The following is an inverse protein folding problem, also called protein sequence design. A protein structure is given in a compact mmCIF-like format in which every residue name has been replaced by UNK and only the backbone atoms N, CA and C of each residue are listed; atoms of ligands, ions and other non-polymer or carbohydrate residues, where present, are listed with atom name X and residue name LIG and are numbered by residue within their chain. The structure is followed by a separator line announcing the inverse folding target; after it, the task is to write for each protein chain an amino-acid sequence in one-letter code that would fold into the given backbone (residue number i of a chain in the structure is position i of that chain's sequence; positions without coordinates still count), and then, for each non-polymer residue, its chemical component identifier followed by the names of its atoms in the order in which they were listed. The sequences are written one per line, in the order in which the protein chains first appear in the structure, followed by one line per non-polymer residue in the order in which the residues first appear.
data_IF_078527235150
#
_entry.id   IF_078527235150
#
_cell.length_a   1.000
_cell.length_b   1.000
_cell.length_c   1.000
_cell.angle_alpha   90.00
_cell.angle_beta   90.00
_cell.angle_gamma   90.00
#
_symmetry.space_group_name_H-M   'P 1'
#
loop_
_entity.id
_entity.type
_entity.pdbx_description
1 polymer ?
#
# COMPACT_ATOMS: atom_id res chain seq x y z
N UNK A 1 -6.39 45.33 1.56
CA UNK A 1 -5.15 43.92 2.45
C UNK A 1 -6.61 43.10 3.01
N UNK A 2 -7.84 43.16 3.13
CA UNK A 2 -8.71 42.16 3.81
C UNK A 2 -8.84 40.83 2.70
N UNK A 3 -9.17 40.86 1.44
CA UNK A 3 -8.96 39.96 0.25
C UNK A 3 -7.95 39.04 0.28
N UNK A 4 -6.49 39.74 0.66
CA UNK A 4 -5.35 38.50 0.03
C UNK A 4 -5.27 37.91 1.33
N UNK A 5 -6.21 37.65 2.85
CA UNK A 5 -6.18 36.37 3.05
C UNK A 5 -7.19 35.58 3.03
N UNK A 6 -8.06 36.04 2.25
CA UNK A 6 -9.03 34.82 1.54
C UNK A 6 -8.86 34.71 0.17
N UNK A 7 -7.97 35.43 -0.50
CA UNK A 7 -7.15 34.30 -1.84
C UNK A 7 -5.99 34.03 -1.50
N UNK A 8 -5.13 33.71 -0.40
CA UNK A 8 -4.25 32.84 0.12
C UNK A 8 -4.99 31.71 0.79
N UNK A 9 -5.83 31.60 1.36
CA UNK A 9 -6.63 30.41 1.88
C UNK A 9 -7.26 29.79 1.04
N UNK A 10 -8.15 30.10 -0.12
CA UNK A 10 -8.55 29.54 -1.84
C UNK A 10 -7.24 28.89 -2.61
N UNK A 11 -6.40 29.25 -2.30
CA UNK A 11 -5.03 28.98 -2.67
C UNK A 11 -4.99 27.81 -2.31
N UNK A 12 -4.54 27.74 -0.67
CA UNK A 12 -3.81 26.90 -0.19
C UNK A 12 -5.26 25.50 -0.11
N UNK A 13 -6.31 26.10 -0.26
CA UNK A 13 -7.30 24.68 -0.09
C UNK A 13 -7.21 23.95 -1.68
N UNK A 14 -6.58 24.92 -2.60
CA UNK A 14 -7.04 24.28 -4.11
C UNK A 14 -5.76 23.09 -3.96
N UNK A 15 -4.66 23.85 -3.14
CA UNK A 15 -3.10 22.98 -3.57
C UNK A 15 -3.50 21.34 -2.42
N UNK A 16 -3.95 21.92 -1.63
CA UNK A 16 -4.34 20.42 -0.79
C UNK A 16 -5.53 19.54 -1.06
N UNK A 17 -6.50 20.04 -2.20
CA UNK A 17 -7.36 19.08 -2.42
C UNK A 17 -7.06 18.43 -3.66
N UNK A 18 -5.99 18.96 -4.46
CA UNK A 18 -5.27 18.62 -5.57
C UNK A 18 -4.54 17.10 -5.12
N UNK A 19 -4.13 17.20 -3.87
CA UNK A 19 -2.73 16.45 -3.27
C UNK A 19 -3.93 15.01 -2.54
N UNK A 20 -5.23 15.44 -2.15
CA UNK A 20 -5.87 14.29 -1.69
C UNK A 20 -7.09 14.09 -3.36
N UNK A 21 -6.93 14.14 -4.23
CA UNK A 21 -7.72 14.10 -5.54
C UNK A 21 -6.89 13.17 -6.17
N UNK A 22 -5.94 11.97 -5.85
CA UNK A 22 -5.65 11.32 -6.79
C UNK A 22 -6.91 10.13 -6.78
N UNK A 23 -7.36 10.53 -8.06
CA UNK A 23 -8.25 9.64 -8.86
C UNK A 23 -7.21 7.28 -8.06
N UNK A 24 -8.07 6.61 -7.42
CA UNK A 24 -7.59 5.18 -7.06
C UNK A 24 -7.40 4.85 -8.04
N UNK A 25 -6.22 4.55 -8.73
CA UNK A 25 -5.75 3.52 -9.88
C UNK A 25 -6.16 2.41 -9.70
N UNK A 26 -7.09 1.90 -11.13
CA UNK A 26 -7.50 1.31 -11.20
C UNK A 26 -6.95 -0.14 -10.35
N UNK A 27 -7.66 -1.00 -9.35
CA UNK A 27 -6.85 -1.81 -8.21
C UNK A 27 -6.16 -2.88 -9.00
N UNK A 28 -5.25 -2.84 -9.82
CA UNK A 28 -4.48 -4.05 -10.50
C UNK A 28 -3.89 -5.01 -9.35
N UNK A 29 -4.07 -6.29 -9.69
CA UNK A 29 -3.22 -7.26 -8.70
C UNK A 29 -2.15 -7.11 -8.72
N UNK A 30 -1.43 -7.19 -7.64
CA UNK A 30 0.21 -7.03 -7.17
C UNK A 30 0.50 -8.39 -7.67
N UNK A 31 1.98 -8.24 -8.29
CA UNK A 31 2.73 -9.32 -8.57
C UNK A 31 3.12 -10.21 -7.45
N UNK A 32 3.71 -11.21 -7.33
CA UNK A 32 4.33 -12.16 -6.10
C UNK A 32 5.55 -11.01 -6.22
N UNK A 33 6.70 -10.65 -6.88
CA UNK A 33 8.00 -9.82 -6.53
C UNK A 33 7.01 -8.33 -6.12
N UNK A 34 6.19 -8.04 -6.09
CA UNK A 34 6.15 -6.40 -5.74
C UNK A 34 5.39 -6.62 -4.12
N UNK A 35 4.86 -7.94 -3.99
CA UNK A 35 4.27 -8.72 -2.27
C UNK A 35 5.62 -9.10 -1.79
N UNK A 36 6.10 -9.81 -2.46
CA UNK A 36 7.57 -10.04 -1.59
C UNK A 36 8.61 -8.67 -0.96
N UNK A 37 8.87 -7.85 -2.52
CA UNK A 37 9.37 -6.53 -1.67
C UNK A 37 8.91 -5.92 -0.92
N UNK A 38 7.65 -5.41 -0.98
CA UNK A 38 7.00 -4.76 0.20
C UNK A 38 6.60 -5.73 1.63
N UNK A 39 6.77 -7.04 1.75
CA UNK A 39 6.95 -7.92 3.00
C UNK A 39 8.27 -7.60 3.25
N UNK A 40 9.26 -7.58 2.52
CA UNK A 40 10.68 -7.49 3.23
C UNK A 40 11.02 -5.76 3.59
N UNK A 41 10.33 -4.90 3.28
CA UNK A 41 10.19 -3.76 3.66
C UNK A 41 9.60 -3.20 4.98
N UNK A 42 8.74 -3.70 4.83
CA UNK A 42 7.53 -4.13 6.30
C UNK A 42 8.30 -4.40 7.56
N UNK A 43 9.18 -5.45 7.05
CA UNK A 43 9.65 -6.39 7.91
C UNK A 43 11.74 -5.56 9.03
N UNK A 44 11.72 -5.13 7.52
CA UNK A 44 13.04 -4.05 7.66
C UNK A 44 12.61 -3.02 8.57
N UNK A 45 11.55 -2.58 8.79
CA UNK A 45 11.07 -1.71 9.50
C UNK A 45 10.28 -2.34 11.02
N UNK A 46 10.15 -3.42 11.27
CA UNK A 46 9.37 -3.73 12.37
C UNK A 46 10.33 -3.63 13.65
N UNK A 47 11.61 -3.58 13.71
CA UNK A 47 11.91 -3.52 14.75
C UNK A 47 12.58 -4.84 15.85
N UNK A 48 12.57 -6.02 14.89
CA UNK A 48 12.37 -7.13 15.66
C UNK A 48 13.84 -7.54 16.12
N UNK A 49 13.99 -8.30 17.03
CA UNK A 49 15.15 -9.02 17.58
C UNK A 49 15.44 -9.99 16.37
N UNK A 50 16.99 -9.83 16.30
CA UNK A 50 17.67 -9.90 15.49
C UNK A 50 17.39 -11.87 14.77
N UNK A 51 17.03 -12.98 15.60
CA UNK A 51 16.92 -13.95 15.43
C UNK A 51 15.40 -14.45 14.97
N UNK A 52 14.47 -13.62 15.41
CA UNK A 52 13.08 -13.47 14.95
C UNK A 52 13.04 -12.90 13.62
N UNK A 53 13.84 -11.60 13.24
CA UNK A 53 14.08 -10.99 12.21
C UNK A 53 14.58 -11.95 10.84
N UNK A 54 15.26 -12.54 11.46
CA UNK A 54 16.03 -13.77 10.36
C UNK A 54 15.41 -15.03 10.39
N UNK A 55 14.56 -15.23 11.02
CA UNK A 55 13.12 -16.29 11.11
C UNK A 55 12.22 -16.04 9.73
N UNK A 56 11.87 -14.70 9.70
CA UNK A 56 10.73 -14.18 8.94
C UNK A 56 11.32 -13.97 7.41
N UNK A 57 12.43 -12.66 7.80
CA UNK A 57 12.94 -13.01 6.49
C UNK A 57 13.25 -14.38 5.42
N UNK A 58 13.66 -15.29 5.99
CA UNK A 58 13.96 -16.48 5.61
C UNK A 58 12.44 -16.67 5.00
N UNK A 59 11.51 -17.12 5.74
CA UNK A 59 10.28 -17.40 4.95
C UNK A 59 9.40 -16.60 4.35
N UNK A 60 10.05 -15.57 4.22
CA UNK A 60 9.63 -14.15 2.92
C UNK A 60 10.64 -14.54 1.84
N UNK A 61 11.75 -15.10 1.86
CA UNK A 61 12.78 -15.02 0.89
C UNK A 61 12.52 -16.48 -0.16
N UNK A 62 11.94 -17.22 0.99
CA UNK A 62 11.94 -18.58 0.55
C UNK A 62 10.70 -19.67 0.53
N UNK A 63 9.26 -18.71 0.22
CA UNK A 63 8.03 -19.34 1.20
C UNK A 63 7.72 -20.55 0.69
N UNK A 64 7.75 -21.52 1.38
CA UNK A 64 7.01 -22.69 1.39
C UNK A 64 5.93 -22.46 0.97
N UNK A 65 5.09 -22.80 -0.02
CA UNK A 65 3.59 -22.54 -0.71
C UNK A 65 3.35 -23.62 -0.40
N UNK A 66 2.37 -23.78 0.69
CA UNK A 66 1.17 -24.46 0.55
C UNK A 66 0.19 -23.36 -0.93
N UNK A 67 -0.65 -24.40 -1.11
CA UNK A 67 -1.58 -23.48 -2.16
C UNK A 67 -2.62 -22.88 -1.42
N UNK A 68 -2.73 -22.09 -0.65
CA UNK A 68 -3.34 -21.27 -0.30
C UNK A 68 -4.04 -19.92 -1.43
N UNK A 69 -3.74 -20.02 -2.29
CA UNK A 69 -4.17 -19.32 -3.45
C UNK A 69 -5.18 -20.11 -4.44
N UNK A 70 -5.25 -21.25 -4.78
CA UNK A 70 -5.88 -21.93 -5.28
C UNK A 70 -7.56 -21.45 -5.75
N UNK A 71 -8.11 -21.63 -4.32
CA UNK A 71 -9.44 -21.90 -3.72
C UNK A 71 -9.66 -20.34 -3.32
N UNK A 72 -9.33 -18.96 -3.78
CA UNK A 72 -10.07 -17.71 -3.63
C UNK A 72 -11.01 -17.57 -4.63
N UNK A 73 -12.40 -17.48 -4.28
CA UNK A 73 -13.21 -16.66 -4.91
C UNK A 73 -12.75 -16.52 -5.93
N UNK A 74 -13.10 -16.54 -7.26
CA UNK A 74 -12.76 -15.22 -8.47
C UNK A 74 -13.72 -13.89 -7.98
N UNK A 75 -13.57 -13.00 -7.48
CA UNK A 75 -14.56 -11.72 -7.21
C UNK A 75 -15.35 -11.75 -7.81
N UNK A 76 -16.88 -11.66 -7.59
CA UNK A 76 -17.91 -11.35 -8.38
C UNK A 76 -18.11 -9.98 -8.83
N UNK A 77 -18.93 -10.11 -9.55
CA UNK A 77 -18.89 -8.20 -10.06
C UNK A 77 -19.47 -7.91 -9.32
N UNK A 78 -19.26 -6.30 -8.37
CA UNK A 78 -20.06 -5.62 -7.93
C UNK A 78 -21.23 -5.15 -9.05
N UNK A 79 -22.56 -5.57 -8.71
CA UNK A 79 -23.88 -4.52 -9.56
C UNK A 79 -23.50 -3.43 -9.06
N UNK A 80 -23.61 -2.43 -9.78
CA UNK A 80 -24.07 -1.06 -9.39
C UNK A 80 -25.15 -0.94 -10.34
#
# INVERSE_FOLDING_TARGET
MKHAHILALAVTALIITGCASQAEPEPRPYTDAEVKQFALEMLSRAGLPYDDYEKVRQALTHPKVPEAGKDLPKEMPRKG
#
